data_IF_463869748385
#
_entry.id   IF_463869748385
#
_cell.length_a   1.000
_cell.length_b   1.000
_cell.length_c   1.000
_cell.angle_alpha   90.00
_cell.angle_beta   90.00
_cell.angle_gamma   90.00
#
_symmetry.space_group_name_H-M   'P 1'
#
loop_
_entity.id
_entity.type
_entity.pdbx_description
1 polymer ?
#
# COMPACT_ATOMS: atom_id res chain seq x y z
N UNK A 1 12.05 -19.63 50.56
CA UNK A 1 11.69 -21.31 49.74
C UNK A 1 11.35 -20.84 48.34
N UNK A 2 10.57 -19.87 47.96
CA UNK A 2 9.21 -19.65 46.64
C UNK A 2 9.98 -19.03 45.27
N UNK A 3 11.15 -18.26 45.80
CA UNK A 3 11.64 -17.06 45.15
C UNK A 3 12.24 -18.00 43.52
N UNK A 4 13.38 -18.93 43.47
CA UNK A 4 13.68 -19.63 42.32
C UNK A 4 12.77 -20.59 41.25
N UNK A 5 12.12 -21.18 41.84
CA UNK A 5 11.27 -21.68 41.23
C UNK A 5 10.73 -20.62 40.03
N UNK A 6 10.37 -19.05 40.51
CA UNK A 6 9.53 -18.49 39.96
C UNK A 6 10.33 -17.60 38.22
N UNK A 7 11.76 -17.71 38.79
CA UNK A 7 12.91 -17.23 38.37
C UNK A 7 13.08 -18.17 36.99
N UNK A 8 12.82 -19.26 36.91
CA UNK A 8 13.03 -20.81 35.98
C UNK A 8 11.56 -20.46 35.27
N UNK A 9 10.15 -20.40 35.79
CA UNK A 9 9.26 -20.12 35.04
C UNK A 9 9.08 -18.93 34.26
N UNK A 10 9.35 -18.02 34.85
CA UNK A 10 9.44 -16.89 33.44
C UNK A 10 10.81 -16.88 32.45
N UNK A 11 11.59 -17.49 33.05
CA UNK A 11 12.40 -17.77 32.10
C UNK A 11 12.03 -18.36 31.14
N UNK A 12 11.71 -19.56 30.95
CA UNK A 12 11.06 -20.65 30.19
C UNK A 12 9.78 -20.14 29.41
N UNK A 13 8.78 -19.19 30.10
CA UNK A 13 8.18 -18.63 29.39
C UNK A 13 8.31 -17.62 28.50
N UNK A 14 9.33 -16.75 28.98
CA UNK A 14 9.93 -16.10 27.77
C UNK A 14 10.85 -16.50 26.76
N UNK A 15 11.82 -17.79 26.65
CA UNK A 15 12.04 -18.51 25.75
C UNK A 15 11.36 -19.05 24.65
N UNK A 16 10.27 -19.21 25.40
CA UNK A 16 9.14 -19.87 24.31
C UNK A 16 8.49 -18.75 23.46
N UNK A 17 7.89 -17.35 24.28
CA UNK A 17 7.86 -16.26 23.79
C UNK A 17 8.68 -16.28 22.57
N UNK A 18 9.85 -15.50 22.72
CA UNK A 18 10.96 -15.79 21.89
C UNK A 18 10.94 -16.01 20.42
N UNK A 19 10.51 -17.74 20.86
CA UNK A 19 10.46 -19.30 19.65
C UNK A 19 9.41 -18.79 19.00
N UNK A 20 8.40 -18.38 19.30
CA UNK A 20 7.24 -18.08 18.88
C UNK A 20 7.26 -16.59 18.04
N UNK A 21 7.65 -15.39 18.21
CA UNK A 21 7.96 -14.37 17.42
C UNK A 21 8.99 -14.21 16.55
N UNK A 22 10.62 -15.32 16.88
CA UNK A 22 10.92 -15.25 16.13
C UNK A 22 10.29 -16.34 14.68
N UNK A 23 9.59 -17.14 14.48
CA UNK A 23 8.89 -17.94 13.41
C UNK A 23 7.83 -17.10 13.43
N UNK A 24 6.79 -16.04 13.87
CA UNK A 24 6.25 -15.26 13.20
C UNK A 24 7.24 -14.24 12.07
N UNK A 25 8.02 -13.70 13.02
CA UNK A 25 8.98 -12.83 11.89
C UNK A 25 9.59 -12.94 10.34
N UNK A 26 9.70 -14.30 10.69
CA UNK A 26 10.69 -15.52 9.53
C UNK A 26 9.60 -15.09 8.43
N UNK A 27 7.95 -15.12 8.80
CA UNK A 27 6.94 -15.63 8.03
C UNK A 27 6.87 -14.25 7.45
N UNK A 28 6.50 -13.00 8.39
CA UNK A 28 6.52 -11.55 7.40
C UNK A 28 7.67 -11.36 6.68
N UNK A 29 8.48 -11.59 7.20
CA UNK A 29 10.01 -11.18 6.50
C UNK A 29 10.02 -12.01 4.55
N UNK A 30 9.27 -13.34 4.91
CA UNK A 30 9.03 -14.27 3.55
C UNK A 30 8.03 -13.71 2.89
N UNK A 31 6.79 -13.35 3.69
CA UNK A 31 6.31 -12.76 2.54
C UNK A 31 6.35 -11.28 1.82
N UNK A 32 6.98 -10.87 2.70
CA UNK A 32 7.37 -8.96 2.12
C UNK A 32 8.57 -9.38 0.99
N UNK A 33 9.08 -10.02 1.63
CA UNK A 33 10.81 -10.60 0.81
C UNK A 33 9.49 -10.69 -1.16
N UNK A 34 8.93 -11.75 -0.75
CA UNK A 34 8.44 -12.40 -2.07
C UNK A 34 7.61 -11.25 -2.64
N UNK A 35 6.88 -10.47 -2.19
CA UNK A 35 6.27 -9.14 -2.69
C UNK A 35 7.05 -8.33 -3.30
N UNK A 36 7.84 -8.16 -2.60
CA UNK A 36 9.49 -7.53 -2.82
C UNK A 36 9.61 -7.88 -4.88
N UNK A 37 10.73 -8.86 -4.12
CA UNK A 37 10.84 -9.60 -5.49
C UNK A 37 9.92 -9.87 -6.82
N UNK A 38 8.53 -9.97 -6.96
CA UNK A 38 8.01 -10.15 -7.72
C UNK A 38 7.79 -8.74 -8.46
N UNK A 39 7.86 -7.75 -7.54
CA UNK A 39 7.20 -6.47 -8.44
C UNK A 39 7.98 -5.58 -8.56
N UNK A 40 9.16 -5.86 -8.20
CA UNK A 40 10.38 -4.56 -8.04
C UNK A 40 10.79 -4.28 -9.62
N UNK A 41 11.05 -5.28 -10.31
CA UNK A 41 11.08 -4.54 -11.62
C UNK A 41 9.55 -3.66 -12.38
N UNK A 42 8.37 -4.11 -11.44
CA UNK A 42 7.18 -2.70 -11.78
C UNK A 42 7.67 -1.46 -11.72
N UNK A 43 8.76 -0.87 -10.22
CA UNK A 43 9.13 0.19 -10.10
C UNK A 43 9.41 1.26 -10.88
N UNK A 44 10.24 0.59 -12.17
CA UNK A 44 10.80 1.32 -13.57
C UNK A 44 9.95 1.44 -14.44
N UNK A 45 8.83 0.69 -14.08
CA UNK A 45 7.81 0.63 -15.20
C UNK A 45 7.09 2.49 -15.54
N UNK A 46 6.95 2.85 -16.64
CA UNK A 46 5.81 3.72 -17.10
C UNK A 46 4.55 3.26 -16.89
N UNK A 47 3.28 4.31 -17.23
CA UNK A 47 1.54 3.98 -16.85
C UNK A 47 1.43 3.47 -18.13
N UNK A 48 0.88 2.75 -17.70
CA UNK A 48 -0.18 1.87 -18.99
C UNK A 48 -1.40 2.09 -18.91
N UNK A 49 -2.38 1.83 -20.02
CA UNK A 49 -3.71 1.92 -20.17
C UNK A 49 -4.68 3.28 -19.34
N UNK A 50 -5.03 2.71 -18.19
CA UNK A 50 -5.89 3.94 -17.82
C UNK A 50 -5.11 5.02 -16.89
N UNK A 51 -3.86 5.03 -16.47
CA UNK A 51 -2.90 5.06 -15.79
C UNK A 51 -3.06 7.08 -16.48
N UNK A 52 -3.04 6.87 -17.94
CA UNK A 52 -3.30 7.87 -18.74
C UNK A 52 -3.97 9.02 -18.75
N UNK A 53 -5.42 8.44 -18.39
CA UNK A 53 -6.37 9.09 -18.39
C UNK A 53 -6.81 9.21 -16.74
N UNK A 54 -6.27 8.72 -15.79
CA UNK A 54 -6.69 9.06 -14.22
C UNK A 54 -5.35 9.60 -13.47
N UNK A 55 -4.85 9.62 -13.89
CA UNK A 55 -3.16 10.31 -13.94
C UNK A 55 -3.06 11.20 -14.56
N UNK A 56 -2.27 11.10 -15.36
CA UNK A 56 -1.88 12.31 -16.48
C UNK A 56 -2.81 13.18 -17.23
N UNK A 57 -3.96 12.87 -17.35
CA UNK A 57 -4.83 13.39 -18.35
C UNK A 57 -6.00 13.77 -17.07
N UNK A 58 -5.46 13.73 -16.02
CA UNK A 58 -6.58 13.77 -14.90
C UNK A 58 -6.85 15.26 -13.79
N UNK A 59 -7.66 15.97 -14.64
CA UNK A 59 -7.38 17.36 -13.78
C UNK A 59 -7.38 17.34 -12.15
N UNK A 60 -8.37 16.29 -11.72
CA UNK A 60 -8.20 16.05 -10.29
C UNK A 60 -6.61 16.11 -9.80
N UNK A 61 -6.18 15.21 -10.35
CA UNK A 61 -4.48 14.89 -10.01
C UNK A 61 -3.96 16.26 -10.34
N UNK A 62 -4.19 16.72 -11.12
CA UNK A 62 -3.03 17.90 -11.84
C UNK A 62 -3.26 18.80 -11.16
N UNK A 63 -4.39 19.33 -11.06
CA UNK A 63 -5.05 20.32 -9.89
C UNK A 63 -4.97 20.44 -8.93
N UNK A 64 -4.62 19.15 -8.06
CA UNK A 64 -4.64 18.72 -6.86
C UNK A 64 -6.20 19.31 -6.36
N UNK A 65 -7.39 18.81 -6.72
CA UNK A 65 -8.48 19.24 -6.53
C UNK A 65 -9.62 18.01 -5.10
N UNK A 66 -8.82 18.30 -3.97
CA UNK A 66 -9.33 17.08 -3.13
C UNK A 66 -10.68 17.33 -3.08
N UNK A 67 -11.39 18.05 -3.01
CA UNK A 67 -13.02 18.58 -2.95
C UNK A 67 -13.45 17.84 -4.09
N UNK A 68 -13.26 18.09 -5.26
CA UNK A 68 -14.06 17.27 -6.20
C UNK A 68 -14.22 15.49 -6.40
N UNK A 69 -13.24 15.34 -5.90
CA UNK A 69 -12.70 13.79 -5.69
C UNK A 69 -14.21 13.55 -4.81
N UNK A 70 -14.64 13.41 -3.98
CA UNK A 70 -15.87 13.73 -2.95
C UNK A 70 -17.45 13.45 -3.67
N UNK A 71 -17.44 14.83 -4.67
CA UNK A 71 -18.43 15.16 -5.44
C UNK A 71 -18.94 14.58 -7.28
N UNK A 72 -17.59 14.03 -7.83
CA UNK A 72 -17.58 13.30 -8.80
C UNK A 72 -17.27 11.86 -9.30
N UNK A 73 -17.61 11.48 -10.47
CA UNK A 73 -17.68 10.19 -10.46
C UNK A 73 -15.69 9.45 -10.98
N UNK A 74 -15.58 8.33 -10.89
CA UNK A 74 -14.05 7.75 -11.30
C UNK A 74 -13.74 8.38 -12.51
N UNK A 75 -14.26 8.38 -13.31
CA UNK A 75 -13.69 9.13 -14.40
C UNK A 75 -13.56 10.90 -14.76
N UNK A 76 -14.11 11.10 -14.08
CA UNK A 76 -14.16 12.90 -14.25
C UNK A 76 -13.38 13.49 -14.43
N UNK A 77 -12.00 13.66 -13.90
CA UNK A 77 -11.02 14.05 -14.32
C UNK A 77 -10.71 13.94 -16.00
N UNK A 78 -11.17 12.95 -16.78
CA UNK A 78 -10.83 12.67 -17.95
C UNK A 78 -12.19 12.99 -18.79
N UNK A 79 -12.05 13.68 -20.07
CA UNK A 79 -13.07 13.88 -21.34
C UNK A 79 -13.53 12.89 -21.93
N UNK A 80 -13.76 11.80 -22.42
CA UNK A 80 -14.20 10.54 -22.87
C UNK A 80 -15.10 9.33 -22.07
N UNK A 81 -15.38 9.34 -20.78
CA UNK A 81 -16.17 7.69 -20.48
C UNK A 81 -17.56 8.32 -19.68
N UNK A 82 -18.60 8.13 -20.15
CA UNK A 82 -19.51 8.24 -19.67
C UNK A 82 -19.79 7.50 -18.26
N UNK A 83 -19.28 6.53 -17.96
CA UNK A 83 -19.80 5.58 -16.84
C UNK A 83 -19.55 5.84 -15.59
N UNK A 84 -20.61 6.20 -14.96
CA UNK A 84 -20.62 6.70 -13.83
C UNK A 84 -20.46 5.54 -13.01
N UNK A 85 -19.19 5.81 -11.93
CA UNK A 85 -18.56 5.06 -11.32
C UNK A 85 -18.16 5.71 -10.03
N UNK A 86 -18.86 5.35 -8.82
CA UNK A 86 -18.09 6.38 -7.13
C UNK A 86 -17.26 5.70 -6.68
N UNK A 87 -15.94 6.42 -6.81
CA UNK A 87 -14.88 5.50 -6.16
C UNK A 87 -13.62 7.29 -5.73
N UNK A 88 -14.19 7.26 -4.56
CA UNK A 88 -13.53 8.76 -4.50
C UNK A 88 -11.81 8.45 -3.37
N UNK A 89 -12.09 7.05 -2.63
CA UNK A 89 -11.01 6.34 -2.28
C UNK A 89 -9.99 6.20 -3.23
N UNK A 90 -10.27 6.13 -4.39
CA UNK A 90 -9.39 5.46 -5.23
C UNK A 90 -8.74 6.76 -6.07
N UNK A 91 -9.58 7.32 -6.31
CA UNK A 91 -9.15 8.78 -7.05
C UNK A 91 -8.33 9.44 -6.20
N UNK A 92 -8.61 9.90 -4.49
CA UNK A 92 -7.70 10.46 -3.48
C UNK A 92 -6.69 9.79 -3.43
N UNK A 93 -6.65 8.53 -3.20
CA UNK A 93 -5.09 7.58 -3.80
C UNK A 93 -4.07 8.64 -4.40
N UNK A 94 -5.00 8.23 -6.16
CA UNK A 94 -4.40 8.29 -7.24
C UNK A 94 -3.46 10.18 -6.76
N UNK A 95 -4.63 11.12 -6.14
CA UNK A 95 -4.39 12.07 -6.42
C UNK A 95 -3.43 12.97 -5.31
N UNK A 96 -3.16 12.09 -3.52
CA UNK A 96 -2.29 11.96 -3.12
C UNK A 96 -0.77 11.68 -3.66
N UNK A 97 -1.01 10.47 -4.24
CA UNK A 97 0.56 10.19 -4.84
C UNK A 97 1.24 11.10 -6.25
N UNK A 98 0.24 11.89 -6.82
CA UNK A 98 0.83 13.35 -7.39
C UNK A 98 0.62 14.36 -6.75
N UNK A 99 0.73 14.90 -5.54
CA UNK A 99 1.85 15.66 -4.76
C UNK A 99 3.00 15.60 -5.09
N UNK A 100 2.96 16.96 -5.55
CA UNK A 100 4.60 17.31 -6.26
C UNK A 100 5.22 17.07 -7.53
N UNK A 101 3.97 16.35 -8.35
CA UNK A 101 3.46 16.27 -9.58
C UNK A 101 3.27 14.62 -10.14
N UNK A 102 3.31 14.08 -11.39
CA UNK A 102 3.21 13.20 -11.65
C UNK A 102 4.44 12.71 -11.87
N UNK A 103 4.78 10.83 -11.29
CA UNK A 103 5.66 9.96 -11.13
C UNK A 103 5.30 9.10 -10.94
N UNK A 104 5.59 7.90 -11.77
CA UNK A 104 4.90 6.35 -11.79
C UNK A 104 5.75 5.79 -11.01
N UNK A 105 7.13 5.68 -10.68
CA UNK A 105 7.92 5.26 -9.30
C UNK A 105 6.87 5.74 -8.37
N UNK A 106 6.25 7.05 -7.51
CA UNK A 106 5.48 6.93 -6.72
C UNK A 106 4.22 6.45 -6.29
N UNK A 107 3.15 6.24 -7.85
CA UNK A 107 2.01 5.45 -7.82
C UNK A 107 2.54 4.29 -7.54
N UNK A 108 3.37 3.22 -8.27
CA UNK A 108 4.31 1.93 -8.10
C UNK A 108 4.21 1.65 -6.39
N UNK A 109 5.47 2.54 -6.12
CA UNK A 109 6.00 2.39 -4.51
C UNK A 109 4.85 2.35 -3.96
N UNK A 110 3.60 3.29 -3.45
CA UNK A 110 2.59 3.19 -2.69
C UNK A 110 1.89 1.80 -2.91
N UNK A 111 1.35 1.13 -4.04
CA UNK A 111 1.10 0.16 -4.33
C UNK A 111 1.70 -1.59 -3.93
N UNK A 112 3.01 -1.41 -3.91
CA UNK A 112 3.70 -2.26 -4.04
C UNK A 112 4.01 -2.30 -1.88
N UNK A 113 4.10 -0.91 -1.24
CA UNK A 113 3.90 -0.63 0.20
C UNK A 113 2.61 -1.19 0.61
N UNK A 114 1.61 -0.99 0.31
CA UNK A 114 0.04 -1.07 0.58
C UNK A 114 0.26 -2.77 0.19
N UNK A 115 0.13 -3.47 -0.85
CA UNK A 115 0.25 -4.87 -0.95
C UNK A 115 0.88 -5.63 -0.01
N UNK A 116 2.08 -5.31 0.31
CA UNK A 116 2.97 -5.58 1.39
C UNK A 116 2.19 -5.57 3.13
N UNK A 117 1.66 -4.19 3.24
CA UNK A 117 0.96 -4.45 4.56
C UNK A 117 -0.50 -5.05 4.23
N UNK A 118 -1.26 -5.22 3.13
CA UNK A 118 -2.49 -5.98 2.93
C UNK A 118 -1.69 -7.79 3.21
N UNK A 119 -1.06 -8.19 2.71
CA UNK A 119 -0.36 -9.45 2.71
C UNK A 119 0.05 -9.66 3.59
N UNK A 120 0.42 -9.01 5.13
CA UNK A 120 0.70 -9.22 6.18
C UNK A 120 -0.25 -9.35 6.96
N UNK A 121 -1.75 -8.88 7.38
CA UNK A 121 -2.18 -8.54 7.88
C UNK A 121 -3.97 -9.69 7.65
N UNK A 122 -3.82 -10.36 6.37
CA UNK A 122 -4.44 -11.77 5.39
C UNK A 122 -4.97 -12.25 5.97
#
# INVERSE_FOLDING_TARGET
MGKRSRTAKRRQERDEDLVFISSQLKWFLGIGASAILVYLNALGNGFVYDDHFLVEGSWLVQNQDFASVFTTHYWAGYAGNETVHYRPLTVLSLLLDGLGGVNPFRYHLTNLILHIFNSLIA
#
